data_IF_631971408811
#
_entry.id   IF_631971408811
#
_cell.length_a   1.000
_cell.length_b   1.000
_cell.length_c   1.000
_cell.angle_alpha   90.00
_cell.angle_beta   90.00
_cell.angle_gamma   90.00
#
_symmetry.space_group_name_H-M   'P 1'
#
loop_
_entity.id
_entity.type
_entity.pdbx_description
1 polymer ?
#
# COMPACT_ATOMS: atom_id res chain seq x y z
N UNK A 1 -8.48 16.21 -27.09
CA UNK A 1 -9.58 15.39 -26.86
C UNK A 1 -10.67 16.14 -26.36
N UNK A 2 -12.22 15.45 -26.50
CA UNK A 2 -13.23 15.98 -26.52
C UNK A 2 -13.81 15.94 -24.91
N UNK A 3 -14.98 16.16 -24.33
CA UNK A 3 -15.49 16.13 -22.75
C UNK A 3 -15.92 14.91 -22.52
N UNK A 4 -16.39 14.24 -23.66
CA UNK A 4 -17.08 12.62 -24.05
C UNK A 4 -15.96 11.59 -23.88
N UNK A 5 -14.40 12.22 -24.64
CA UNK A 5 -13.63 10.95 -24.56
C UNK A 5 -12.96 11.13 -23.10
N UNK A 6 -12.82 12.08 -22.71
CA UNK A 6 -12.47 12.48 -21.08
C UNK A 6 -13.11 11.75 -20.14
N UNK A 7 -14.38 11.81 -20.22
CA UNK A 7 -15.03 11.59 -19.36
C UNK A 7 -15.32 9.90 -19.32
N UNK A 8 -15.00 9.51 -20.74
CA UNK A 8 -14.80 8.00 -20.82
C UNK A 8 -13.47 7.30 -20.53
N UNK A 9 -12.65 7.96 -20.75
CA UNK A 9 -11.21 7.26 -19.94
C UNK A 9 -11.23 7.67 -18.48
N UNK A 10 -11.58 8.89 -17.59
CA UNK A 10 -11.83 8.76 -16.58
C UNK A 10 -12.96 7.70 -15.84
N UNK A 11 -13.79 7.26 -16.43
CA UNK A 11 -14.57 6.39 -15.79
C UNK A 11 -14.08 4.62 -15.91
N UNK A 12 -13.48 4.22 -16.96
CA UNK A 12 -12.51 3.31 -17.53
C UNK A 12 -11.48 3.05 -16.87
N UNK A 13 -10.65 4.06 -16.02
CA UNK A 13 -9.26 4.04 -15.15
C UNK A 13 -9.72 3.71 -14.29
N UNK A 14 -10.86 4.28 -13.66
CA UNK A 14 -11.54 4.21 -12.17
C UNK A 14 -12.16 2.83 -12.28
N UNK A 15 -12.69 2.31 -13.36
CA UNK A 15 -13.11 0.98 -13.39
C UNK A 15 -11.62 0.07 -12.92
N UNK A 16 -10.67 -0.15 -13.93
CA UNK A 16 -9.71 -0.88 -14.36
C UNK A 16 -8.83 -0.75 -12.86
N UNK A 17 -8.26 0.41 -12.58
CA UNK A 17 -7.70 0.50 -11.45
C UNK A 17 -7.72 1.33 -10.21
N UNK A 18 -9.28 2.07 -9.75
CA UNK A 18 -9.84 2.59 -8.84
C UNK A 18 -9.46 4.54 -9.31
N UNK A 19 -8.09 4.76 -10.25
CA UNK A 19 -7.82 5.78 -10.60
C UNK A 19 -8.99 6.72 -10.45
N UNK A 20 -9.53 7.60 -9.24
CA UNK A 20 -10.12 8.88 -9.76
C UNK A 20 -10.14 9.66 -10.07
N UNK A 21 -9.49 10.03 -11.56
CA UNK A 21 -9.46 11.60 -11.93
C UNK A 21 -10.52 12.43 -12.17
N UNK A 22 -9.92 13.47 -11.27
CA UNK A 22 -10.51 14.95 -11.46
C UNK A 22 -10.38 16.02 -13.05
N UNK A 23 -11.31 16.74 -13.00
CA UNK A 23 -11.32 17.43 -14.36
C UNK A 23 -10.17 18.19 -14.35
N UNK A 24 -9.40 18.81 -13.45
CA UNK A 24 -8.21 19.40 -13.79
C UNK A 24 -6.69 18.77 -13.89
N UNK A 25 -6.87 17.20 -14.18
CA UNK A 25 -6.44 16.48 -14.39
C UNK A 25 -6.12 16.26 -15.57
N UNK A 26 -6.98 16.63 -16.72
CA UNK A 26 -6.86 16.54 -17.94
C UNK A 26 -5.32 16.48 -18.88
N UNK A 27 -4.47 17.27 -18.30
CA UNK A 27 -3.49 17.34 -19.11
C UNK A 27 -2.47 16.33 -18.38
N UNK A 28 -2.88 15.68 -17.67
CA UNK A 28 -1.97 13.96 -17.33
C UNK A 28 -2.70 13.25 -17.76
N UNK A 29 -3.74 13.03 -18.72
CA UNK A 29 -4.25 12.25 -19.22
C UNK A 29 -3.69 12.45 -20.76
N UNK A 30 -3.24 13.48 -21.19
CA UNK A 30 -2.88 14.07 -22.31
C UNK A 30 -1.12 13.52 -22.56
N UNK A 31 -0.87 14.13 -21.67
CA UNK A 31 1.04 13.72 -21.71
C UNK A 31 1.70 12.46 -21.60
N UNK A 32 0.71 11.66 -20.64
CA UNK A 32 1.02 10.16 -20.13
C UNK A 32 0.20 9.12 -21.44
N UNK A 33 -1.29 9.33 -22.09
CA UNK A 33 -1.09 8.45 -22.79
C UNK A 33 -0.69 8.73 -24.44
N UNK A 34 -0.40 9.92 -24.57
CA UNK A 34 0.26 10.32 -25.50
C UNK A 34 1.46 9.13 -26.63
N UNK A 35 2.35 8.69 -25.77
CA UNK A 35 3.47 7.96 -25.54
C UNK A 35 2.89 6.89 -25.76
N UNK A 36 1.31 6.44 -24.85
CA UNK A 36 0.70 4.78 -25.36
C UNK A 36 0.34 4.64 -26.91
N UNK A 37 -0.41 5.73 -27.16
CA UNK A 37 -0.61 5.65 -28.98
C UNK A 37 0.29 5.97 -29.67
N UNK A 38 1.26 6.69 -30.00
CA UNK A 38 2.82 6.19 -30.52
C UNK A 38 2.89 5.17 -30.62
N UNK A 39 3.54 3.91 -29.68
CA UNK A 39 3.26 2.37 -29.15
C UNK A 39 2.35 1.13 -29.83
N UNK A 40 1.31 2.02 -30.25
CA UNK A 40 0.01 1.11 -30.57
C UNK A 40 -0.24 1.67 -32.09
N UNK A 41 0.41 2.73 -32.87
CA UNK A 41 0.17 3.23 -33.88
C UNK A 41 -1.02 4.07 -34.20
N UNK A 42 -1.52 5.03 -33.19
CA UNK A 42 -2.85 5.46 -32.58
C UNK A 42 -2.11 6.61 -33.29
N UNK A 43 -3.13 7.09 -34.15
CA UNK A 43 -2.50 8.68 -34.12
C UNK A 43 -2.85 9.96 -33.70
N UNK A 44 -4.19 10.08 -32.54
CA UNK A 44 -4.86 10.24 -31.56
C UNK A 44 -5.65 10.30 -30.35
N UNK A 45 -5.74 10.46 -29.74
CA UNK A 45 -6.26 9.98 -28.04
C UNK A 45 -7.88 9.50 -28.60
N UNK A 46 -8.32 10.46 -29.69
CA UNK A 46 -9.73 9.95 -29.98
C UNK A 46 -9.61 8.21 -30.69
N UNK A 47 -8.67 7.81 -31.55
CA UNK A 47 -8.11 6.41 -31.80
C UNK A 47 -8.08 5.70 -30.72
N UNK A 48 -7.43 6.03 -29.77
CA UNK A 48 -7.19 4.89 -28.44
C UNK A 48 -8.85 4.87 -27.62
N UNK A 49 -9.20 5.74 -27.64
CA UNK A 49 -10.58 5.61 -27.30
C UNK A 49 -11.90 4.99 -27.60
N UNK A 50 -11.66 5.00 -29.00
CA UNK A 50 -12.74 4.31 -30.57
C UNK A 50 -11.72 3.15 -30.01
N UNK A 51 -10.88 2.52 -30.09
CA UNK A 51 -10.35 1.74 -29.66
C UNK A 51 -10.32 0.63 -28.28
N UNK A 52 -10.29 1.20 -27.26
CA UNK A 52 -11.00 0.67 -26.10
C UNK A 52 -12.31 0.74 -25.75
N UNK A 53 -13.12 1.15 -26.76
CA UNK A 53 -14.60 0.52 -26.53
C UNK A 53 -15.06 -0.30 -27.37
N UNK A 54 -14.52 -0.86 -28.32
CA UNK A 54 -14.37 -1.96 -29.63
C UNK A 54 -13.36 -3.12 -28.89
N UNK A 55 -12.22 -2.94 -28.67
CA UNK A 55 -11.30 -3.94 -28.93
C UNK A 55 -11.33 -4.78 -27.59
N UNK A 56 -11.25 -6.26 -27.32
CA UNK A 56 -11.08 -7.07 -26.24
C UNK A 56 -9.41 -7.00 -26.12
N UNK A 57 -8.56 -6.43 -26.94
CA UNK A 57 -6.93 -6.52 -26.89
C UNK A 57 -6.53 -6.36 -25.19
N UNK A 58 -6.59 -6.85 -24.25
CA UNK A 58 -5.76 -6.73 -22.83
C UNK A 58 -4.55 -5.78 -22.87
N UNK A 59 -3.94 -5.90 -23.95
CA UNK A 59 -2.41 -5.14 -24.46
C UNK A 59 -2.74 -3.76 -24.21
N UNK A 60 -3.56 -3.53 -24.85
CA UNK A 60 -3.46 -1.81 -24.99
C UNK A 60 -4.40 -1.42 -23.49
N UNK A 61 -5.27 -2.04 -23.37
CA UNK A 61 -5.94 -1.65 -21.79
C UNK A 61 -4.51 -1.38 -20.67
N UNK A 62 -4.29 -2.30 -20.42
CA UNK A 62 -2.81 -2.65 -19.96
C UNK A 62 -1.70 -1.38 -19.92
N UNK A 63 -1.68 -1.44 -20.90
CA UNK A 63 -0.71 0.25 -21.00
C UNK A 63 -1.03 1.36 -20.90
N UNK A 64 -2.52 1.24 -20.62
CA UNK A 64 -3.11 2.74 -20.60
C UNK A 64 -3.05 3.03 -19.05
N UNK A 65 -3.68 1.85 -18.25
CA UNK A 65 -3.82 1.49 -17.16
C UNK A 65 -2.20 1.67 -16.21
N UNK A 66 -1.42 1.31 -16.67
CA UNK A 66 0.30 1.05 -16.46
C UNK A 66 0.94 2.76 -16.69
N UNK A 67 0.32 3.51 -17.60
CA UNK A 67 0.81 5.00 -17.96
C UNK A 67 0.18 5.74 -17.04
N UNK A 68 -0.78 5.20 -16.91
CA UNK A 68 -1.63 6.03 -15.65
C UNK A 68 -1.19 6.41 -14.49
N UNK A 69 -0.64 4.67 -13.80
CA UNK A 69 -0.22 4.86 -12.62
C UNK A 69 1.37 5.97 -12.19
N UNK A 70 0.98 6.68 -11.05
CA UNK A 70 2.06 7.17 -10.54
C UNK A 70 2.85 6.50 -9.53
N UNK A 71 4.00 6.21 -9.63
CA UNK A 71 4.78 5.58 -8.94
C UNK A 71 5.79 5.85 -8.13
N UNK A 72 5.39 7.26 -7.66
CA UNK A 72 6.72 7.71 -6.85
C UNK A 72 7.10 7.13 -5.63
N UNK A 73 8.42 6.64 -5.71
CA UNK A 73 8.57 5.79 -4.00
C UNK A 73 9.89 6.31 -3.86
N UNK A 74 10.73 6.28 -3.26
CA UNK A 74 11.92 5.83 -2.77
C UNK A 74 12.55 5.26 -1.33
N UNK A 75 13.79 4.50 -1.45
CA UNK A 75 14.17 4.36 0.14
C UNK A 75 13.49 4.86 1.80
N UNK A 76 13.16 3.99 2.44
CA UNK A 76 12.83 4.75 3.82
C UNK A 76 11.59 6.03 3.54
N UNK A 77 11.30 6.07 2.71
CA UNK A 77 10.04 7.11 2.62
C UNK A 77 9.09 7.42 3.66
N UNK A 78 9.48 9.05 4.27
CA UNK A 78 8.35 9.24 5.80
C UNK A 78 9.36 9.07 6.81
N UNK A 79 10.53 8.30 6.71
CA UNK A 79 11.29 7.16 8.00
C UNK A 79 10.72 6.77 8.81
N UNK A 80 9.65 7.48 9.42
CA UNK A 80 9.05 7.22 10.12
C UNK A 80 8.44 5.76 10.64
N UNK A 81 7.86 5.46 9.65
CA UNK A 81 6.97 4.16 9.38
C UNK A 81 7.87 2.86 10.12
N UNK A 82 9.17 3.37 8.87
CA UNK A 82 10.03 2.65 9.51
C UNK A 82 11.05 2.22 10.49
N UNK A 83 11.01 3.43 11.17
CA UNK A 83 11.34 3.35 12.83
C UNK A 83 10.56 3.13 13.55
N UNK A 84 9.17 2.88 13.20
CA UNK A 84 8.26 2.50 14.02
C UNK A 84 8.22 0.35 13.87
N UNK A 85 8.59 0.23 12.75
CA UNK A 85 9.03 -1.02 12.16
C UNK A 85 9.46 -1.78 13.30
N UNK A 86 11.00 -1.01 12.90
CA UNK A 86 12.16 -1.24 13.59
C UNK A 86 12.29 -1.71 15.55
N UNK A 87 11.49 -0.38 16.00
CA UNK A 87 11.83 -0.46 17.37
C UNK A 87 10.09 -0.78 17.95
N UNK A 88 9.09 -0.25 17.30
CA UNK A 88 7.65 -1.07 18.02
C UNK A 88 7.13 -2.42 16.83
N UNK A 89 6.75 -2.53 16.27
CA UNK A 89 5.80 -3.74 15.70
C UNK A 89 6.87 -5.14 15.23
N UNK A 90 8.58 -4.91 14.90
CA UNK A 90 9.48 -6.18 15.00
C UNK A 90 9.42 -6.74 16.09
N UNK A 91 9.85 -6.18 17.28
CA UNK A 91 9.93 -6.56 18.73
C UNK A 91 8.61 -7.13 19.20
N UNK A 92 7.07 -6.31 19.24
CA UNK A 92 5.85 -6.97 19.29
C UNK A 92 5.52 -8.12 18.72
N UNK A 93 5.88 -8.04 17.33
CA UNK A 93 5.13 -9.24 16.77
C UNK A 93 5.97 -10.41 16.65
N UNK A 94 7.74 -10.54 17.14
CA UNK A 94 8.13 -11.41 17.64
C UNK A 94 7.71 -12.09 19.16
N UNK A 95 7.45 -10.75 20.12
CA UNK A 95 6.97 -11.20 21.39
C UNK A 95 5.85 -12.60 20.93
N UNK A 96 5.05 -11.51 20.30
CA UNK A 96 3.58 -12.74 19.74
C UNK A 96 3.45 -13.67 19.31
N UNK A 97 4.07 -14.09 18.21
CA UNK A 97 4.62 -14.93 17.29
C UNK A 97 5.66 -15.97 17.49
N UNK A 98 6.19 -15.46 18.73
CA UNK A 98 7.37 -16.86 19.54
C UNK A 98 7.12 -18.42 19.14
N UNK A 99 5.82 -18.69 19.56
CA UNK A 99 5.86 -20.11 19.18
C UNK A 99 5.66 -20.58 18.37
N UNK A 100 5.36 -19.61 17.19
CA UNK A 100 5.33 -20.00 15.69
C UNK A 100 6.61 -19.47 14.75
N UNK A 101 7.58 -18.70 15.38
CA UNK A 101 8.39 -18.10 14.53
C UNK A 101 8.33 -17.87 13.40
N UNK A 102 7.16 -17.42 12.71
CA UNK A 102 6.81 -16.71 11.51
C UNK A 102 6.11 -15.60 11.36
N UNK A 103 6.51 -14.42 10.02
CA UNK A 103 6.50 -12.98 10.20
C UNK A 103 6.31 -13.06 8.90
N UNK A 104 4.66 -12.48 9.06
CA UNK A 104 4.19 -12.15 7.47
C UNK A 104 4.24 -10.42 7.48
N UNK A 105 4.66 -9.91 6.06
CA UNK A 105 4.95 -8.34 5.98
C UNK A 105 4.01 -8.63 4.66
N UNK A 106 3.02 -7.35 4.32
CA UNK A 106 2.72 -7.08 2.94
C UNK A 106 2.74 -5.59 2.66
N UNK A 107 3.68 -5.21 1.50
CA UNK A 107 3.43 -4.03 0.83
C UNK A 107 2.58 -3.81 0.00
N UNK A 108 1.46 -3.56 0.00
CA UNK A 108 1.02 -2.92 -0.58
C UNK A 108 0.84 -1.72 -1.39
N UNK A 109 1.21 -1.86 -2.97
CA UNK A 109 0.76 -0.83 -3.67
C UNK A 109 2.88 -0.84 -3.59
N UNK A 110 3.70 -1.87 -3.92
CA UNK A 110 5.09 -1.77 -3.73
C UNK A 110 5.86 -0.84 -4.31
N UNK A 111 5.25 -0.48 -5.79
CA UNK A 111 6.04 0.15 -6.84
C UNK A 111 7.26 -0.44 -6.84
N UNK A 112 8.41 0.19 -7.88
CA UNK A 112 9.85 -0.18 -7.58
C UNK A 112 10.63 -0.90 -6.84
N UNK A 113 9.73 -1.12 -5.54
CA UNK A 113 10.76 -2.07 -4.43
C UNK A 113 11.42 -1.21 -3.14
N UNK A 114 11.08 -0.29 -3.39
CA UNK A 114 12.43 0.59 -2.15
C UNK A 114 11.19 0.47 -1.31
N UNK A 115 9.95 0.35 -0.54
CA UNK A 115 9.26 -0.07 1.00
C UNK A 115 9.42 -1.15 0.94
N UNK A 116 9.41 -2.51 0.43
CA UNK A 116 9.93 -3.82 0.36
C UNK A 116 11.55 -3.70 0.93
N UNK A 117 11.99 -3.32 0.21
CA UNK A 117 13.66 -3.62 0.47
C UNK A 117 13.95 -2.84 1.75
N UNK A 118 13.48 -1.93 2.01
CA UNK A 118 13.62 -1.17 3.40
C UNK A 118 13.42 -1.63 4.54
N UNK A 119 11.98 -2.75 4.39
CA UNK A 119 12.11 -3.50 5.14
C UNK A 119 12.81 -4.86 5.23
N UNK A 120 13.19 -5.48 4.11
CA UNK A 120 14.35 -6.07 4.65
C UNK A 120 15.41 -5.81 5.32
N UNK A 121 16.28 -5.11 4.51
CA UNK A 121 17.14 -4.01 5.36
C UNK A 121 17.10 -3.96 6.57
N UNK A 122 16.19 -3.43 7.39
CA UNK A 122 15.97 -3.61 8.65
C UNK A 122 15.69 -5.15 8.99
N UNK A 123 15.30 -5.80 8.45
CA UNK A 123 15.32 -7.59 9.25
C UNK A 123 16.30 -7.89 9.35
N UNK A 124 17.47 -7.80 7.73
CA UNK A 124 18.59 -8.09 8.13
C UNK A 124 19.34 -7.69 9.07
N UNK A 125 19.54 -6.30 9.38
CA UNK A 125 20.12 -5.39 10.34
C UNK A 125 19.57 -6.12 12.09
N UNK A 126 18.46 -6.52 11.97
CA UNK A 126 17.99 -7.70 13.08
C UNK A 126 19.01 -8.47 13.92
N UNK A 127 19.38 -9.33 12.52
CA UNK A 127 20.51 -10.35 12.71
C UNK A 127 20.12 -11.26 13.48
N UNK A 128 21.01 -11.56 14.46
CA UNK A 128 20.99 -12.32 15.56
C UNK A 128 19.36 -12.94 16.39
N UNK A 129 18.91 -12.01 16.18
CA UNK A 129 17.52 -11.73 17.25
C UNK A 129 16.75 -12.50 16.17
N UNK A 130 16.78 -12.73 14.77
CA UNK A 130 15.36 -13.72 14.17
C UNK A 130 16.51 -14.66 13.39
N UNK A 131 17.19 -15.38 14.29
CA UNK A 131 17.71 -16.69 13.90
C UNK A 131 16.54 -17.26 14.15
N UNK A 132 16.46 -18.58 13.23
CA UNK A 132 14.95 -19.60 13.00
C UNK A 132 13.86 -18.91 12.99
N UNK A 133 13.87 -17.67 12.45
CA UNK A 133 12.49 -17.31 12.35
C UNK A 133 12.03 -17.07 10.61
N UNK A 134 10.90 -17.36 10.27
CA UNK A 134 10.44 -17.54 8.89
C UNK A 134 10.37 -15.81 8.87
N UNK A 135 10.50 -15.21 8.35
CA UNK A 135 9.91 -13.74 7.37
C UNK A 135 9.93 -14.09 6.26
N UNK A 136 8.82 -13.77 5.86
CA UNK A 136 8.03 -13.58 4.59
C UNK A 136 7.35 -11.91 4.33
N UNK A 137 7.69 -11.10 2.71
CA UNK A 137 7.52 -10.15 2.51
C UNK A 137 6.93 -10.11 1.29
N UNK A 138 5.89 -10.23 1.19
CA UNK A 138 4.38 -10.01 -0.13
C UNK A 138 4.29 -8.84 -0.62
N UNK A 139 5.08 -8.66 -1.56
CA UNK A 139 4.92 -7.16 -2.02
C UNK A 139 4.05 -6.68 -3.69
N UNK A 140 3.02 -6.01 -3.61
CA UNK A 140 2.20 -6.41 -4.40
C UNK A 140 1.80 -4.82 -5.28
N UNK A 141 1.67 -4.75 -6.33
CA UNK A 141 1.71 -3.64 -6.95
C UNK A 141 0.04 -4.07 -8.30
N UNK A 142 -0.02 -3.10 -9.11
CA UNK A 142 -1.06 -2.92 -10.42
C UNK A 142 0.05 -3.25 -11.51
N UNK A 143 1.10 -2.12 -11.31
CA UNK A 143 1.75 -2.04 -12.43
C UNK A 143 2.82 -3.31 -12.29
N UNK A 144 2.61 -3.89 -13.79
CA UNK A 144 3.76 -5.01 -14.07
C UNK A 144 5.18 -4.49 -13.91
N UNK A 145 5.30 -3.66 -14.70
CA UNK A 145 6.93 -3.01 -14.93
C UNK A 145 7.40 -2.55 -13.62
N UNK A 146 6.46 -2.04 -12.65
CA UNK A 146 7.30 -1.58 -11.09
C UNK A 146 7.71 -2.65 -10.79
N UNK A 147 6.91 -3.67 -10.80
CA UNK A 147 7.33 -5.15 -10.14
C UNK A 147 8.96 -5.81 -10.44
N UNK A 148 9.06 -5.91 -11.47
CA UNK A 148 9.86 -6.14 -12.91
C UNK A 148 10.82 -5.70 -12.25
N UNK A 149 10.82 -3.97 -12.26
CA UNK A 149 12.16 -3.31 -11.92
C UNK A 149 12.55 -4.10 -10.35
N UNK A 150 11.16 -3.91 -9.16
CA UNK A 150 11.31 -4.40 -7.95
C UNK A 150 12.49 -5.81 -7.78
N UNK A 151 11.61 -6.51 -8.80
CA UNK A 151 12.44 -8.23 -8.50
C UNK A 151 14.21 -7.94 -9.06
N UNK A 152 14.46 -6.72 -10.49
CA UNK A 152 15.74 -6.91 -10.24
C UNK A 152 16.49 -6.09 -9.46
N UNK A 153 16.13 -5.80 -8.82
CA UNK A 153 16.71 -4.32 -7.67
C UNK A 153 17.55 -3.49 -8.36
N UNK A 154 17.61 -3.01 -9.73
CA UNK A 154 18.72 -2.27 -10.16
C UNK A 154 17.67 -0.64 -9.82
N UNK A 155 18.80 -0.19 -9.75
CA UNK A 155 18.18 1.53 -9.29
C UNK A 155 19.29 2.45 -9.58
N UNK A 156 19.53 3.67 -10.27
CA UNK A 156 20.18 4.87 -10.62
C UNK A 156 20.43 5.16 -9.35
N UNK A 157 21.82 6.20 -9.41
CA UNK A 157 22.43 7.03 -8.34
C UNK A 157 21.78 7.55 -7.97
N UNK A 158 20.40 8.26 -8.80
CA UNK A 158 19.70 9.43 -7.70
C UNK A 158 18.49 8.43 -6.62
N UNK A 159 18.39 7.25 -7.33
CA UNK A 159 17.50 6.54 -6.95
C UNK A 159 17.82 5.89 -4.97
N UNK A 160 19.30 5.15 -5.53
CA UNK A 160 19.35 4.94 -4.18
C UNK A 160 20.20 6.37 -3.21
N UNK A 161 20.71 7.60 -3.85
CA UNK A 161 20.88 8.32 -3.16
C UNK A 161 19.54 9.22 -2.03
N UNK A 162 18.51 8.84 -2.65
CA UNK A 162 16.71 9.59 -2.25
C UNK A 162 16.66 8.57 -1.07
N UNK A 163 16.91 9.06 0.42
CA UNK A 163 16.62 8.41 2.00
C UNK A 163 17.39 7.37 2.40
N UNK A 164 17.98 6.64 1.61
CA UNK A 164 18.87 5.39 1.89
C UNK A 164 20.33 5.93 2.68
N UNK A 165 20.67 5.51 3.62
CA UNK A 165 21.49 6.18 4.71
C UNK A 165 22.87 5.11 3.84
N UNK A 166 24.34 6.01 3.47
CA UNK A 166 25.29 5.61 2.94
C UNK A 166 26.11 4.89 3.50
N UNK A 167 25.96 4.17 4.64
CA UNK A 167 26.22 2.35 5.49
C UNK A 167 25.69 1.63 4.59
N UNK A 168 24.42 1.63 4.37
CA UNK A 168 23.79 0.54 4.08
C UNK A 168 23.96 0.69 2.15
N UNK A 169 23.78 1.62 1.74
CA UNK A 169 24.33 1.41 0.45
C UNK A 169 25.23 0.89 0.31
N UNK A 170 26.48 1.09 0.99
CA UNK A 170 28.07 0.19 0.79
C UNK A 170 28.01 -1.07 1.33
N UNK A 171 27.29 -1.70 1.99
CA UNK A 171 26.88 -2.65 2.88
C UNK A 171 25.90 -3.65 1.86
N UNK A 172 24.72 -3.09 1.42
CA UNK A 172 23.73 -3.52 0.25
C UNK A 172 23.39 -3.69 -0.92
N UNK A 173 24.43 -2.95 -0.95
CA UNK A 173 24.36 -2.58 -3.02
C UNK A 173 25.87 -3.06 -3.64
N UNK A 174 25.48 -3.61 -4.89
CA UNK A 174 27.02 -3.67 -5.46
C UNK A 174 26.50 -2.35 -6.91
N UNK A 175 27.88 -1.59 -6.93
CA UNK A 175 27.90 -0.94 -8.21
C UNK A 175 28.28 -1.60 -9.74
N UNK A 176 26.91 -1.61 -10.62
CA UNK A 176 26.99 -2.55 -12.02
C UNK A 176 26.83 -1.55 -13.05
N UNK A 177 28.14 -0.93 -13.58
CA UNK A 177 28.33 -0.21 -14.62
C UNK A 177 27.80 1.72 -13.99
N UNK A 178 26.59 1.89 -14.27
CA UNK A 178 25.98 3.33 -13.81
C UNK A 178 24.66 3.15 -12.60
N UNK A 179 24.79 1.86 -12.89
CA UNK A 179 23.02 1.85 -11.92
C UNK A 179 24.20 0.70 -10.33
N UNK A 180 23.30 0.70 -9.58
CA UNK A 180 23.33 0.00 -8.16
C UNK A 180 22.16 -0.92 -7.99
N UNK A 181 23.15 -2.71 -7.71
CA UNK A 181 22.02 -3.78 -7.59
C UNK A 181 22.04 -3.81 -6.06
N UNK A 182 20.96 -3.95 -5.81
CA UNK A 182 20.68 -4.43 -3.95
C UNK A 182 21.33 -6.07 -4.45
N UNK A 183 21.16 -6.32 -3.41
CA UNK A 183 22.24 -8.03 -2.88
C UNK A 183 20.92 -9.02 -3.07
N UNK A 184 21.41 -10.13 -3.57
CA UNK A 184 21.00 -11.41 -3.89
C UNK A 184 19.60 -11.54 -2.90
N UNK A 185 20.62 -11.62 -1.56
CA UNK A 185 20.23 -11.86 -0.45
C UNK A 185 18.47 -11.11 0.04
N UNK A 186 18.61 -10.28 -0.10
CA UNK A 186 17.54 -9.22 0.42
C UNK A 186 16.59 -9.43 -0.90
N UNK A 187 16.77 -9.41 -2.38
CA UNK A 187 15.73 -9.98 -3.40
C UNK A 187 14.82 -10.84 -2.96
N UNK A 188 15.99 -12.32 -2.37
CA UNK A 188 14.96 -12.97 -2.38
C UNK A 188 14.34 -13.32 -0.85
N UNK A 189 14.31 -12.35 -0.37
CA UNK A 189 13.25 -12.06 1.23
C UNK A 189 11.94 -11.42 0.32
N UNK A 190 11.69 -11.31 -1.38
CA UNK A 190 10.42 -10.81 -1.06
C UNK A 190 9.76 -11.25 -2.28
N UNK A 191 8.49 -11.81 -1.96
CA UNK A 191 7.36 -12.46 -2.91
C UNK A 191 6.84 -11.13 -3.48
N UNK A 192 7.34 -10.78 -4.94
CA UNK A 192 6.19 -9.74 -5.44
C UNK A 192 5.48 -10.52 -6.11
N UNK A 193 4.31 -10.26 -6.79
CA UNK A 193 3.18 -10.52 -6.70
C UNK A 193 1.72 -9.48 -7.40
N UNK A 194 1.84 -9.47 -8.84
CA UNK A 194 0.34 -8.24 -9.44
C UNK A 194 -0.59 -8.83 -8.62
N UNK A 195 -0.98 -7.50 -8.44
CA UNK A 195 -2.40 -7.39 -7.47
C UNK A 195 -2.69 -6.24 -7.71
N UNK A 196 -4.08 -5.96 -8.05
CA UNK A 196 -5.34 -4.89 -8.60
C UNK A 196 -5.98 -4.92 -6.76
N UNK A 197 -5.72 -3.60 -6.12
CA UNK A 197 -6.61 -3.39 -5.12
C UNK A 197 -7.93 -3.17 -4.71
N UNK A 198 -8.34 -3.44 -6.44
CA UNK A 198 -10.06 -3.52 -6.29
C UNK A 198 -10.28 -5.09 -6.49
N UNK A 199 -9.69 -5.99 -6.41
CA UNK A 199 -9.69 -7.14 -6.41
C UNK A 199 -9.64 -7.97 -4.88
N UNK A 200 -10.39 -8.89 -4.66
CA UNK A 200 -10.32 -9.52 -3.22
C UNK A 200 -8.87 -10.34 -3.10
N UNK A 201 -8.38 -10.60 -1.84
CA UNK A 201 -6.96 -10.36 -1.00
C UNK A 201 -7.35 -12.06 0.02
N UNK A 202 -8.58 -12.93 -0.47
CA UNK A 202 -7.80 -13.91 0.16
C UNK A 202 -6.86 -14.73 -0.55
N UNK A 203 -6.47 -14.89 -1.51
CA UNK A 203 -5.45 -15.69 -1.82
C UNK A 203 -3.95 -15.18 -1.15
N UNK A 204 -3.87 -14.06 -0.83
CA UNK A 204 -2.94 -13.94 0.38
C UNK A 204 -2.50 -14.26 1.63
N UNK A 205 -3.80 -14.53 2.39
CA UNK A 205 -3.59 -15.06 3.38
C UNK A 205 -3.70 -14.05 4.78
N UNK A 206 -3.46 -14.20 5.83
CA UNK A 206 -3.27 -13.10 7.19
C UNK A 206 -1.39 -12.63 7.30
N UNK A 207 -1.71 -11.28 7.49
CA UNK A 207 -0.63 -10.49 7.71
C UNK A 207 -0.26 -9.84 9.11
N UNK A 208 0.94 -10.01 9.70
CA UNK A 208 1.33 -9.15 10.91
C UNK A 208 1.44 -7.97 10.97
N UNK A 209 2.31 -7.67 9.59
CA UNK A 209 2.00 -6.20 8.98
C UNK A 209 1.85 -5.49 7.97
N UNK A 210 0.86 -5.20 7.46
CA UNK A 210 0.62 -4.25 6.22
C UNK A 210 0.65 -2.82 6.23
N UNK A 211 1.48 -2.45 5.24
CA UNK A 211 2.01 -0.79 4.74
C UNK A 211 1.22 -0.99 3.19
N UNK A 212 0.12 0.12 3.44
CA UNK A 212 -0.86 0.57 2.68
C UNK A 212 -0.09 2.05 2.28
N UNK A 213 0.80 2.63 1.63
CA UNK A 213 1.39 3.76 1.87
C UNK A 213 1.32 4.59 0.59
N UNK A 214 0.72 5.75 0.55
CA UNK A 214 0.94 6.81 -0.30
C UNK A 214 0.21 6.05 -1.81
N UNK A 215 -0.75 5.57 -1.79
CA UNK A 215 -2.11 4.92 -2.75
C UNK A 215 -3.57 5.05 -2.97
N UNK A 216 -3.95 5.15 -1.29
CA UNK A 216 -5.33 5.78 -1.61
C UNK A 216 -5.55 6.96 -1.78
N UNK A 217 -4.51 7.79 -1.90
CA UNK A 217 -4.61 8.98 -2.49
C UNK A 217 -5.27 8.91 -3.59
N UNK A 218 -5.39 8.16 -4.28
CA UNK A 218 -5.36 7.92 -6.13
C UNK A 218 -6.87 8.01 -6.24
N UNK A 219 -7.70 6.98 -4.55
CA UNK A 219 -8.89 6.41 -5.21
C UNK A 219 -9.88 7.87 -4.29
N UNK A 220 -11.51 7.51 -4.78
CA UNK A 220 -12.80 7.96 -4.17
C UNK A 220 -12.65 7.27 -2.97
N UNK A 221 -13.74 7.99 -1.82
CA UNK A 221 -14.03 7.77 -0.56
C UNK A 221 -14.78 6.45 -0.31
N UNK A 222 -15.45 6.11 -1.34
CA UNK A 222 -15.99 5.09 -1.46
C UNK A 222 -15.67 3.59 -1.77
N UNK A 223 -14.51 3.90 -2.63
CA UNK A 223 -12.97 2.62 -2.85
C UNK A 223 -12.03 2.83 -2.28
N UNK A 224 -12.30 3.62 -1.11
CA UNK A 224 -11.01 3.81 0.35
C UNK A 224 -11.56 2.99 1.39
N UNK A 225 -12.35 3.21 1.49
CA UNK A 225 -13.69 2.45 2.66
C UNK A 225 -13.86 1.17 2.62
N UNK A 226 -13.90 0.66 0.83
CA UNK A 226 -13.60 -0.67 0.83
C UNK A 226 -12.42 -1.21 0.84
N UNK A 227 -11.21 -1.04 0.67
CA UNK A 227 -10.24 -1.54 0.15
C UNK A 227 -9.83 -1.16 1.43
N UNK A 228 -9.73 -0.65 2.63
CA UNK A 228 -9.52 -0.83 3.67
C UNK A 228 -10.29 -1.48 4.46
N UNK A 229 -11.92 -1.69 4.17
CA UNK A 229 -12.39 -3.12 4.93
C UNK A 229 -12.00 -4.57 4.77
N UNK A 230 -11.22 -4.59 3.54
CA UNK A 230 -10.76 -5.71 2.72
C UNK A 230 -9.25 -6.40 3.65
N UNK A 231 -8.35 -4.98 4.01
CA UNK A 231 -7.61 -4.75 4.52
C UNK A 231 -7.59 -5.15 6.44
N UNK A 232 -8.42 -4.97 6.90
CA UNK A 232 -8.57 -5.04 8.42
C UNK A 232 -9.11 -6.73 7.85
N UNK A 233 -9.65 -7.50 7.12
CA UNK A 233 -9.98 -8.96 6.93
C UNK A 233 -8.39 -9.44 7.36
N UNK A 234 -7.33 -8.81 6.40
CA UNK A 234 -6.38 -9.40 6.20
C UNK A 234 -5.45 -9.35 7.05
N UNK A 235 -5.91 -8.91 8.19
CA UNK A 235 -4.74 -8.32 9.62
C UNK A 235 -4.60 -9.63 10.67
N UNK A 236 -3.46 -9.80 11.52
CA UNK A 236 -3.90 -10.91 12.30
C UNK A 236 -4.82 -9.97 13.43
N UNK A 237 -4.82 -10.81 14.24
CA UNK A 237 -6.17 -10.23 15.47
C UNK A 237 -5.21 -8.69 16.40
N UNK A 238 -4.25 -9.03 16.24
CA UNK A 238 -2.94 -7.64 16.62
C UNK A 238 -1.85 -6.90 15.50
N UNK A 239 -2.29 -7.06 14.53
CA UNK A 239 -1.67 -6.95 13.15
C UNK A 239 -1.38 -5.54 13.28
N UNK A 240 -0.51 -4.74 12.52
CA UNK A 240 -0.42 -3.12 12.15
C UNK A 240 -1.00 -3.34 10.50
N UNK A 241 -1.50 -2.26 10.90
CA UNK A 241 -1.63 -1.45 9.66
C UNK A 241 -0.78 0.27 9.27
N UNK A 242 0.21 0.24 8.56
CA UNK A 242 0.93 2.00 8.08
C UNK A 242 0.35 2.38 6.88
N UNK A 243 -0.07 3.49 7.22
CA UNK A 243 -0.44 4.95 6.38
C UNK A 243 0.56 5.74 5.71
N UNK A 244 0.34 6.17 4.44
CA UNK A 244 0.71 7.03 4.07
C UNK A 244 0.63 8.62 4.98
N UNK A 245 1.35 9.76 5.08
CA UNK A 245 1.37 10.77 6.10
C UNK A 245 -0.35 11.39 5.93
N UNK A 246 -0.53 11.28 4.33
CA UNK A 246 -1.73 12.32 3.85
C UNK A 246 -3.01 11.09 4.03
N UNK A 247 -2.67 10.41 4.63
CA UNK A 247 -4.29 9.18 4.48
C UNK A 247 -4.29 8.61 5.64
N UNK A 248 -5.45 8.18 5.94
CA UNK A 248 -6.26 8.30 7.45
C UNK A 248 -7.85 6.97 7.18
N UNK A 249 -8.16 6.41 8.48
CA UNK A 249 -8.83 5.25 8.49
C UNK A 249 -10.40 6.06 8.76
N UNK A 250 -10.40 7.30 9.62
CA UNK A 250 -11.04 8.04 10.00
C UNK A 250 -12.41 8.48 9.25
N UNK A 251 -13.87 8.11 9.71
CA UNK A 251 -14.80 8.04 8.62
C UNK A 251 -14.58 7.34 7.53
N UNK A 252 -13.96 6.73 7.25
CA UNK A 252 -14.06 5.71 6.28
C UNK A 252 -14.24 4.25 6.53
N UNK A 253 -13.67 3.73 7.56
CA UNK A 253 -14.18 2.58 8.45
C UNK A 253 -14.06 2.15 10.04
N UNK A 254 -15.42 1.75 10.77
CA UNK A 254 -15.20 1.31 12.01
C UNK A 254 -14.07 0.24 12.15
N UNK A 255 -13.67 -0.64 11.24
CA UNK A 255 -12.87 -2.43 11.39
C UNK A 255 -11.56 -1.90 11.81
N UNK A 256 -11.37 -0.97 11.43
CA UNK A 256 -9.73 -0.11 11.70
C UNK A 256 -9.62 0.96 13.01
N UNK A 257 -8.96 1.00 13.90
CA UNK A 257 -9.24 2.12 14.80
C UNK A 257 -7.39 2.57 14.99
N UNK A 258 -7.03 4.13 15.08
CA UNK A 258 -5.57 4.31 14.96
C UNK A 258 -5.29 4.59 16.33
N UNK A 259 -3.81 3.74 16.47
CA UNK A 259 -3.35 3.64 17.65
C UNK A 259 -2.58 5.18 18.32
N UNK A 260 -3.49 5.05 19.80
CA UNK A 260 -3.20 6.71 20.61
C UNK A 260 -1.78 6.94 20.41
N UNK A 261 -0.94 5.69 20.51
CA UNK A 261 0.49 6.64 20.81
C UNK A 261 1.26 6.96 19.41
N UNK A 262 0.95 6.17 18.57
CA UNK A 262 1.52 5.88 17.17
C UNK A 262 0.97 6.36 15.96
N UNK A 263 1.29 7.46 15.35
CA UNK A 263 0.37 8.22 14.16
C UNK A 263 0.85 7.61 12.87
N UNK A 264 -0.34 7.39 12.84
CA UNK A 264 0.24 7.09 11.22
C UNK A 264 0.35 5.03 11.13
N UNK A 265 -0.14 4.88 12.72
CA UNK A 265 -0.14 3.13 12.69
C UNK A 265 -1.76 2.89 13.27
N UNK A 266 -2.46 2.04 12.34
CA UNK A 266 -3.82 1.19 12.98
C UNK A 266 -3.65 0.19 13.08
N UNK A 267 -5.19 -0.66 14.13
CA UNK A 267 -4.81 -1.74 14.28
C UNK A 267 -6.74 -2.25 13.79
N UNK A 268 -6.54 -3.58 14.13
CA UNK A 268 -8.10 -4.08 14.12
C UNK A 268 -8.74 -3.30 15.11
N UNK A 269 -9.76 -2.48 15.30
CA UNK A 269 -10.53 -2.37 16.47
C UNK A 269 -11.33 -3.21 16.98
N UNK A 270 -11.24 -3.55 18.14
CA UNK A 270 -11.52 -3.76 19.21
C UNK A 270 -13.70 -3.82 19.12
N UNK A 271 -14.04 -4.85 19.22
CA UNK A 271 -15.48 -4.56 19.34
C UNK A 271 -15.69 -3.22 20.49
N UNK A 272 -16.44 -2.41 20.42
CA UNK A 272 -17.12 -1.48 21.65
C UNK A 272 -16.99 -2.45 22.97
N UNK A 273 -16.94 -2.91 24.16
CA UNK A 273 -17.49 -3.13 25.15
C UNK A 273 -18.21 -2.00 25.47
N UNK A 274 -19.67 -2.32 24.69
CA UNK A 274 -20.71 -1.65 24.77
C UNK A 274 -20.70 -1.67 26.33
N UNK A 275 -20.22 0.27 27.02
CA UNK A 275 -20.35 0.65 28.04
C UNK A 275 -21.95 0.57 28.65
N UNK A 276 -22.22 -0.84 29.54
CA UNK A 276 -23.86 -0.75 30.06
C UNK A 276 -24.20 0.57 30.57
N UNK A 277 -24.83 1.18 30.15
CA UNK A 277 -25.48 2.64 30.52
C UNK A 277 -25.43 2.24 32.09
N UNK A 278 -25.31 2.97 33.16
CA UNK A 278 -25.85 2.74 34.66
C UNK A 278 -26.98 2.82 34.52
N UNK A 279 -27.42 1.72 35.33
CA UNK A 279 -28.73 1.47 35.47
C UNK A 279 -29.19 3.34 36.16
N UNK A 280 -30.26 3.98 35.81
CA UNK A 280 -31.08 4.82 36.43
C UNK A 280 -30.94 5.02 37.52
N UNK A 281 -30.20 5.60 38.37
CA UNK A 281 -30.79 5.87 39.97
C UNK A 281 -32.36 5.47 40.57
N UNK A 282 -32.65 5.05 41.41
CA UNK A 282 -33.71 4.66 41.88
C UNK A 282 -34.54 6.00 41.98
N UNK A 283 -35.83 6.33 41.79
CA UNK A 283 -36.12 7.58 42.41
C UNK A 283 -36.04 7.78 43.70
N UNK A 284 -36.05 8.54 44.66
CA UNK A 284 -36.51 8.57 45.83
C UNK A 284 -37.95 8.64 45.89
N UNK A 285 -38.27 7.69 46.65
CA UNK A 285 -39.91 7.30 47.21
C UNK A 285 -40.27 8.64 48.24
N UNK A 286 -40.96 9.49 47.81
CA UNK A 286 -41.76 10.41 48.24
C UNK A 286 -42.79 10.25 49.61
N UNK A 287 -42.02 10.71 50.94
CA UNK A 287 -42.57 10.45 52.13
C UNK A 287 -43.55 11.21 52.02
N UNK A 288 -45.17 10.50 51.85
CA UNK A 288 -46.13 11.54 52.21
C UNK A 288 -46.37 11.51 53.68
N UNK A 289 -46.44 12.73 54.27
CA UNK A 289 -46.61 12.91 55.58
C UNK A 289 -48.59 12.67 56.24
N UNK A 290 -48.46 11.77 57.19
CA UNK A 290 -49.66 11.56 57.50
C UNK A 290 -49.92 12.77 58.98
N UNK A 291 -50.90 13.64 58.73
CA UNK A 291 -51.20 14.14 59.60
C UNK A 291 -52.54 12.88 61.18
#
# INVERSE_FOLDING_TARGET
MTELEFDFLRAYLKQRSGLALTPEKRYLVESRLTPVCRRFGLATLRDLVGTLKISRDSSIEKAVVEAMTTNETFFFRDRTPFDLFRDVLLPQAMARRAGQRRLRIWCAAASTGQEPYSLAILLQEAGAKLAGWQVEIVATDLSTEVIEKGKLGLYSHFEVQRGLPVQWLLKYFTQIGEQWQIAPALRAMIDYRPLNLLNGFEALGSFDVIYCRNVLIYFDTPTKADILGRLAERLAPEGALLLGAAETVIGLTDRLSPNPQHRGLYGVAQPALRAVPPLPAAFPQLRVAAR
#
